data_IF_975120192701
#
_entry.id   IF_975120192701
#
_cell.length_a   1.000
_cell.length_b   1.000
_cell.length_c   1.000
_cell.angle_alpha   90.00
_cell.angle_beta   90.00
_cell.angle_gamma   90.00
#
_symmetry.space_group_name_H-M   'P 1'
#
loop_
_entity.id
_entity.type
_entity.pdbx_description
1 polymer ?
#
# COMPACT_ATOMS: atom_id res chain seq x y z
N UNK A 1 7.07 11.07 -14.01
CA UNK A 1 7.23 11.27 -12.35
C UNK A 1 8.46 10.41 -11.77
N UNK A 2 8.96 11.50 -10.83
CA UNK A 2 10.24 10.61 -10.38
C UNK A 2 10.19 9.79 -9.08
N UNK A 3 10.97 8.90 -9.06
CA UNK A 3 10.65 7.84 -7.55
C UNK A 3 12.11 8.24 -6.72
N UNK A 4 11.92 8.47 -5.60
CA UNK A 4 13.13 8.91 -4.99
C UNK A 4 12.74 8.85 -3.41
N UNK A 5 13.80 8.49 -2.49
CA UNK A 5 13.64 8.39 -1.17
C UNK A 5 12.25 9.51 -0.62
N UNK A 6 11.54 8.80 0.55
CA UNK A 6 9.98 9.89 1.11
C UNK A 6 8.91 9.75 -0.39
N UNK A 7 8.96 9.32 -1.50
CA UNK A 7 7.69 9.22 -2.36
C UNK A 7 7.19 7.80 -1.93
N UNK A 8 5.73 8.71 -2.10
CA UNK A 8 4.51 7.35 -1.57
C UNK A 8 4.53 6.52 -2.79
N UNK A 9 4.61 5.49 -2.84
CA UNK A 9 4.12 4.54 -3.71
C UNK A 9 3.67 2.93 -3.78
N UNK A 10 2.82 2.69 -5.32
CA UNK A 10 2.02 1.45 -4.96
C UNK A 10 2.61 0.68 -6.25
N UNK A 11 2.43 -0.95 -5.89
CA UNK A 11 2.77 -1.93 -6.46
C UNK A 11 1.05 -2.96 -6.97
N UNK A 12 0.51 -1.54 -8.22
CA UNK A 12 -0.57 -2.20 -9.11
C UNK A 12 -0.90 -3.40 -9.08
N UNK A 13 0.10 -4.42 -9.34
CA UNK A 13 -0.15 -5.76 -10.18
C UNK A 13 0.03 -6.57 -9.08
N UNK A 14 -0.38 -6.29 -7.64
CA UNK A 14 -0.36 -7.36 -6.61
C UNK A 14 -2.68 -7.20 -6.56
N UNK A 15 -2.96 -8.44 -7.53
CA UNK A 15 -4.53 -8.79 -7.36
C UNK A 15 -5.07 -9.14 -6.06
N UNK A 16 -6.13 -9.28 -5.66
CA UNK A 16 -6.89 -8.23 -6.14
C UNK A 16 -6.72 -6.66 -5.56
N UNK A 17 -5.73 -6.29 -4.44
CA UNK A 17 -5.64 -5.40 -4.36
C UNK A 17 -3.84 -4.99 -4.10
N UNK A 18 -3.54 -3.62 -4.53
CA UNK A 18 -2.23 -3.44 -4.72
C UNK A 18 -1.51 -3.05 -3.41
N UNK A 19 -0.47 -3.03 -3.65
CA UNK A 19 0.61 -2.71 -2.22
C UNK A 19 0.70 -1.00 -2.38
N UNK A 20 1.04 -1.01 -1.17
CA UNK A 20 1.36 0.62 -0.96
C UNK A 20 2.87 0.65 0.02
N UNK A 21 3.42 1.64 0.09
CA UNK A 21 4.15 1.84 0.85
C UNK A 21 4.96 3.24 0.31
N UNK A 22 6.22 3.45 1.25
CA UNK A 22 7.04 4.56 1.22
C UNK A 22 8.77 4.04 0.65
N UNK A 23 9.07 4.73 -0.15
CA UNK A 23 11.13 4.34 -0.67
C UNK A 23 11.08 5.46 0.67
N UNK A 24 12.74 4.23 0.76
CA UNK A 24 13.50 4.60 1.57
C UNK A 24 14.93 4.96 0.90
N UNK A 25 15.25 4.38 -0.12
CA UNK A 25 16.25 4.55 -0.78
C UNK A 25 16.32 3.77 -2.49
N UNK A 26 17.07 4.38 -3.13
CA UNK A 26 16.90 3.41 -4.32
C UNK A 26 18.48 2.51 -4.07
N UNK A 27 17.82 1.13 -4.39
CA UNK A 27 19.05 -0.41 -4.22
C UNK A 27 19.63 0.22 -5.68
N UNK A 28 19.32 -0.06 -6.18
CA UNK A 28 19.94 0.41 -7.76
C UNK A 28 19.02 1.00 -8.63
N UNK A 29 19.55 1.19 -9.99
CA UNK A 29 18.79 1.36 -10.84
C UNK A 29 17.17 0.63 -11.14
N UNK A 30 17.14 -0.27 -11.19
CA UNK A 30 15.90 -1.37 -11.76
C UNK A 30 15.09 -1.67 -9.83
N UNK A 31 15.18 -1.20 -8.78
CA UNK A 31 15.12 -1.62 -7.60
C UNK A 31 15.06 -0.51 -6.95
N UNK A 32 13.74 -0.72 -5.46
CA UNK A 32 13.47 0.42 -4.69
C UNK A 32 13.42 -0.16 -3.37
N UNK A 33 13.80 0.03 -1.97
CA UNK A 33 13.43 -0.54 -0.95
C UNK A 33 12.26 0.15 -0.56
N UNK A 34 11.57 -0.10 0.09
CA UNK A 34 9.90 0.67 0.53
C UNK A 34 9.77 0.06 1.74
N UNK A 35 9.31 0.81 2.66
CA UNK A 35 8.83 0.53 3.98
C UNK A 35 7.46 1.00 4.12
N UNK A 36 6.92 0.61 6.05
CA UNK A 36 5.34 1.00 5.54
C UNK A 36 4.59 0.15 4.76
N UNK A 37 4.66 -0.98 4.51
CA UNK A 37 4.02 -1.57 3.52
C UNK A 37 3.05 -1.99 4.30
N UNK A 38 1.62 -1.62 3.40
CA UNK A 38 0.30 -1.91 3.43
C UNK A 38 -0.87 -2.22 2.67
N UNK A 39 -1.35 -3.54 2.42
CA UNK A 39 -2.60 -3.91 1.65
C UNK A 39 -3.11 -2.73 1.45
N UNK A 40 -3.93 -3.09 -0.01
CA UNK A 40 -5.20 -2.05 -0.16
C UNK A 40 -6.10 -2.94 0.24
N UNK A 41 -6.12 -3.99 0.85
CA UNK A 41 -6.99 -4.41 1.23
C UNK A 41 -7.75 -4.14 2.53
N UNK A 42 -8.14 -3.32 2.84
CA UNK A 42 -8.75 -2.39 4.30
C UNK A 42 -8.51 -3.91 5.48
N UNK A 43 -9.07 -5.30 4.98
CA UNK A 43 -8.74 -5.91 6.13
C UNK A 43 -7.62 -6.72 6.63
N UNK A 44 -7.05 -6.97 5.18
CA UNK A 44 -5.57 -7.11 5.04
C UNK A 44 -4.35 -6.09 5.73
N UNK A 45 -5.12 -4.99 5.51
CA UNK A 45 -4.09 -3.85 6.42
C UNK A 45 -4.35 -3.82 7.98
N UNK A 46 -5.57 -4.15 8.62
CA UNK A 46 -5.63 -4.02 9.33
C UNK A 46 -5.12 -5.52 10.46
N UNK A 47 -4.81 -6.30 9.87
CA UNK A 47 -4.58 -7.73 10.44
C UNK A 47 -3.24 -8.00 10.44
N UNK A 48 -2.41 -7.24 9.69
CA UNK A 48 -1.21 -7.60 9.20
C UNK A 48 -0.26 -6.65 8.72
N UNK A 49 1.04 -6.47 9.63
CA UNK A 49 2.33 -5.43 9.39
C UNK A 49 3.21 -6.48 8.58
N UNK A 50 3.03 -5.67 6.73
CA UNK A 50 4.62 -6.23 6.02
C UNK A 50 5.47 -5.44 6.34
N UNK A 51 6.29 -6.34 6.56
CA UNK A 51 7.99 -5.94 6.02
C UNK A 51 8.20 -5.54 5.49
N UNK A 52 9.75 -4.58 5.08
CA UNK A 52 10.50 -3.73 4.26
C UNK A 52 10.29 -4.95 3.31
N UNK A 53 10.29 -4.50 2.28
CA UNK A 53 10.27 -5.15 0.61
C UNK A 53 11.44 -4.15 -0.09
N UNK A 54 11.74 -4.86 -0.93
CA UNK A 54 12.74 -4.27 -2.75
C UNK A 54 11.93 -4.63 -3.61
N UNK A 55 11.20 -3.73 -4.31
CA UNK A 55 10.03 -3.84 -5.31
C UNK A 55 11.22 -3.40 -6.56
N UNK A 56 10.91 -4.21 -7.72
CA UNK A 56 11.18 -3.48 -8.81
C UNK A 56 10.82 -2.45 -9.75
N UNK A 57 11.65 -1.23 -10.09
CA UNK A 57 11.29 0.02 -9.89
C UNK A 57 10.16 0.15 -11.39
N UNK A 58 10.64 -0.58 -12.43
CA UNK A 58 9.94 -0.45 -13.69
C UNK A 58 7.92 -1.21 -13.18
N UNK A 59 7.85 -1.81 -12.11
CA UNK A 59 6.16 -2.29 -11.68
C UNK A 59 5.77 -1.16 -10.33
N UNK A 60 6.29 -0.17 -10.08
CA UNK A 60 6.14 0.52 -9.38
C UNK A 60 5.43 1.93 -9.74
N UNK A 61 4.50 2.33 -9.17
CA UNK A 61 3.54 3.80 -9.62
C UNK A 61 3.60 4.63 -8.56
N UNK A 62 4.09 5.74 -8.50
CA UNK A 62 4.18 6.68 -7.54
C UNK A 62 2.38 6.93 -7.41
N UNK A 63 2.37 6.93 -5.94
CA UNK A 63 0.80 7.84 -5.56
C UNK A 63 0.70 8.78 -4.35
N UNK A 64 -0.07 9.86 -5.06
CA UNK A 64 -0.28 10.91 -4.17
C UNK A 64 -0.95 11.00 -2.69
N UNK A 65 -1.62 10.11 -2.75
CA UNK A 65 -2.66 9.86 -1.73
C UNK A 65 -2.79 8.72 -0.85
N UNK A 66 -2.73 8.12 -0.18
CA UNK A 66 -2.98 6.45 0.74
C UNK A 66 -3.30 7.02 2.07
N UNK A 67 -4.23 6.58 2.37
CA UNK A 67 -4.74 6.64 3.71
C UNK A 67 -4.80 5.09 4.34
N UNK A 68 -4.13 4.50 4.72
CA UNK A 68 -4.16 3.70 5.49
C UNK A 68 -5.34 3.43 6.42
N UNK A 69 -5.77 2.34 7.12
CA UNK A 69 -6.53 3.02 8.42
C UNK A 69 -6.10 3.80 9.61
N UNK A 70 -6.56 4.24 10.14
CA UNK A 70 -6.38 4.89 11.22
C UNK A 70 -5.84 4.26 12.61
N UNK A 71 -5.36 4.45 13.54
CA UNK A 71 -5.19 3.85 14.25
C UNK A 71 -6.13 3.30 15.51
N UNK A 72 -6.97 3.91 15.10
CA UNK A 72 -8.09 3.47 16.21
C UNK A 72 -8.58 2.83 15.40
N UNK A 73 -9.02 2.60 14.19
CA UNK A 73 -9.54 1.23 13.60
C UNK A 73 -9.15 -0.05 13.04
N UNK A 74 -7.72 0.11 14.19
CA UNK A 74 -6.92 -1.73 14.69
C UNK A 74 -8.02 -2.70 15.16
N UNK A 75 -7.88 -4.02 14.09
CA UNK A 75 -8.20 -4.89 15.07
C UNK A 75 -10.61 -5.11 15.14
N UNK A 76 -10.74 -3.97 14.15
CA UNK A 76 -12.25 -3.81 13.86
C UNK A 76 -12.67 -4.76 12.54
N UNK A 77 -13.52 -5.79 11.95
CA UNK A 77 -13.99 -6.18 10.79
C UNK A 77 -14.07 -5.60 9.93
N UNK A 78 -14.91 -4.39 10.38
CA UNK A 78 -15.32 -3.74 9.54
C UNK A 78 -15.11 -1.90 9.33
N UNK A 79 -14.71 -1.09 8.17
CA UNK A 79 -14.53 -0.01 8.10
C UNK A 79 -15.51 1.14 8.13
N UNK A 80 -15.23 2.06 9.08
CA UNK A 80 -16.75 2.90 8.87
C UNK A 80 -16.03 4.13 7.55
N UNK A 81 -15.78 3.33 6.52
CA UNK A 81 -14.80 4.26 5.59
C UNK A 81 -15.37 2.94 3.98
N UNK A 82 -15.46 2.04 4.45
CA UNK A 82 -15.86 0.99 3.78
C UNK A 82 -16.80 1.68 2.84
N UNK A 83 -17.14 1.72 1.67
CA UNK A 83 -18.61 1.62 0.90
C UNK A 83 -18.83 0.80 0.95
N UNK A 84 -20.07 0.01 1.44
CA UNK A 84 -20.66 -0.81 1.30
C UNK A 84 -21.37 -1.04 0.01
N UNK A 85 -20.82 -2.07 -1.18
CA UNK A 85 -21.85 -1.96 -1.98
C UNK A 85 -22.83 -2.70 -1.61
N UNK A 86 -24.21 -2.38 -1.72
CA UNK A 86 -25.92 -2.84 -1.54
C UNK A 86 -25.47 -4.30 -2.08
N UNK A 87 -25.43 -5.65 -1.62
CA UNK A 87 -25.68 -6.37 -2.75
C UNK A 87 -26.75 -6.55 -3.07
N UNK A 88 -26.63 -6.15 -4.91
CA UNK A 88 -27.65 -5.74 -5.63
C UNK A 88 -28.12 -7.01 -5.89
N UNK A 89 -29.74 -6.65 -5.58
CA UNK A 89 -30.95 -7.99 -5.51
C UNK A 89 -31.13 -9.15 -6.50
#
# INVERSE_FOLDING_TARGET
MHIAPGTLVCLPRYAPYPLYGRVVEMVDEQHVRVTQVECGDPRCASEHAHADAVWPAEQVESAHAYQGRAAWEEGRMNSPNAVLLDDAA
#
